data_IF_420688610896
#
_entry.id   IF_420688610896
#
_cell.length_a   1.000
_cell.length_b   1.000
_cell.length_c   1.000
_cell.angle_alpha   90.00
_cell.angle_beta   90.00
_cell.angle_gamma   90.00
#
_symmetry.space_group_name_H-M   'P 1'
#
loop_
_entity.id
_entity.type
_entity.pdbx_description
1 polymer ?
#
# COMPACT_ATOMS: atom_id res chain seq x y z
N UNK A 1 -2.25 -18.80 -32.73
CA UNK A 1 -3.54 -18.54 -31.98
C UNK A 1 -3.32 -19.28 -30.62
N UNK A 2 -3.44 -20.42 -30.55
CA UNK A 2 -3.23 -21.53 -29.36
C UNK A 2 -2.59 -21.13 -28.28
N UNK A 3 -0.65 -20.72 -29.09
CA UNK A 3 0.32 -20.16 -28.37
C UNK A 3 0.11 -18.95 -27.83
N UNK A 4 -0.57 -18.14 -28.79
CA UNK A 4 -0.78 -16.72 -28.01
C UNK A 4 -1.54 -16.93 -26.74
N UNK A 5 -2.49 -17.79 -26.65
CA UNK A 5 -4.00 -17.99 -25.76
C UNK A 5 -3.40 -18.65 -24.40
N UNK A 6 -2.34 -19.81 -24.59
CA UNK A 6 -1.44 -20.52 -23.63
C UNK A 6 -0.71 -19.88 -22.62
N UNK A 7 0.23 -18.84 -23.37
CA UNK A 7 1.37 -17.85 -23.35
C UNK A 7 0.27 -16.60 -21.78
N UNK A 8 -0.81 -16.56 -22.59
CA UNK A 8 -1.49 -15.26 -21.98
C UNK A 8 -1.95 -16.02 -20.57
N UNK A 9 -2.03 -17.30 -20.62
CA UNK A 9 -2.68 -18.08 -19.49
C UNK A 9 -1.74 -18.22 -18.27
N UNK A 10 -0.29 -18.51 -19.18
CA UNK A 10 1.12 -18.68 -17.92
C UNK A 10 1.00 -17.33 -16.96
N UNK A 11 1.08 -16.17 -17.97
CA UNK A 11 1.03 -15.11 -17.10
C UNK A 11 0.36 -14.28 -16.06
N UNK A 12 -0.82 -14.62 -16.53
CA UNK A 12 -2.08 -14.55 -15.57
C UNK A 12 -2.09 -15.44 -14.69
N UNK A 13 -1.66 -16.48 -14.44
CA UNK A 13 -0.88 -17.55 -13.35
C UNK A 13 -0.22 -16.90 -12.61
N UNK A 14 1.03 -16.24 -12.99
CA UNK A 14 2.18 -15.86 -12.49
C UNK A 14 1.14 -14.30 -11.66
N UNK A 15 0.56 -13.60 -12.28
CA UNK A 15 -0.04 -12.45 -11.25
C UNK A 15 -0.91 -12.98 -10.37
N UNK A 16 -1.59 -13.84 -10.60
CA UNK A 16 -2.15 -14.29 -9.22
C UNK A 16 -1.65 -14.99 -7.98
N UNK A 17 -0.34 -15.46 -8.67
CA UNK A 17 0.41 -15.81 -7.63
C UNK A 17 1.30 -14.88 -6.35
N UNK A 18 1.26 -14.12 -7.67
CA UNK A 18 2.19 -12.24 -6.89
C UNK A 18 0.98 -11.82 -6.07
N UNK A 19 0.08 -11.67 -6.17
CA UNK A 19 -1.16 -11.61 -5.61
C UNK A 19 -1.36 -11.98 -4.35
N UNK A 20 -1.41 -13.83 -4.38
CA UNK A 20 -1.57 -14.46 -3.04
C UNK A 20 -0.13 -14.03 -1.89
N UNK A 21 0.49 -13.67 -2.41
CA UNK A 21 1.73 -13.50 -1.55
C UNK A 21 1.56 -12.21 -1.16
N UNK A 22 0.96 -10.97 -2.03
CA UNK A 22 1.01 -10.12 -1.60
C UNK A 22 -0.45 -9.87 -0.53
N UNK A 23 -0.88 -10.31 -0.81
CA UNK A 23 -2.36 -9.97 0.22
C UNK A 23 -1.46 -11.16 1.44
N UNK A 24 -1.08 -12.33 1.83
CA UNK A 24 -0.31 -12.77 2.58
C UNK A 24 0.52 -12.52 3.25
N UNK A 25 1.52 -11.45 2.59
CA UNK A 25 2.58 -10.37 3.48
C UNK A 25 1.90 -9.57 4.17
N UNK A 26 1.09 -8.66 3.44
CA UNK A 26 0.10 -7.63 3.70
C UNK A 26 -0.27 -7.60 5.19
N UNK A 27 -1.02 -8.91 4.74
CA UNK A 27 -1.96 -9.29 6.33
C UNK A 27 -1.01 -9.52 7.52
N UNK A 28 -0.18 -9.99 7.06
CA UNK A 28 1.18 -10.01 8.57
C UNK A 28 1.75 -9.28 8.92
N UNK A 29 2.18 -7.86 7.59
CA UNK A 29 2.33 -6.75 7.93
C UNK A 29 1.67 -6.29 8.91
N UNK A 30 0.46 -5.86 8.44
CA UNK A 30 -0.53 -4.89 8.95
C UNK A 30 -0.90 -5.37 10.25
N UNK A 31 -0.95 -6.91 10.59
CA UNK A 31 -0.96 -7.13 12.11
C UNK A 31 -0.13 -6.78 12.67
N UNK A 32 1.18 -7.18 12.65
CA UNK A 32 2.63 -6.72 12.57
C UNK A 32 2.90 -5.07 13.37
N UNK A 33 2.59 -4.38 12.44
CA UNK A 33 2.37 -2.84 12.51
C UNK A 33 1.65 -2.51 13.08
N UNK A 34 0.70 -2.65 13.19
CA UNK A 34 -0.70 -2.43 14.07
C UNK A 34 -0.78 -2.77 15.29
N UNK A 35 -0.27 -4.10 16.07
CA UNK A 35 -0.18 -4.66 17.21
C UNK A 35 0.92 -4.00 17.67
N UNK A 36 2.18 -3.64 16.95
CA UNK A 36 3.81 -3.22 17.69
C UNK A 36 3.90 -1.50 17.81
N UNK A 37 2.72 -0.94 16.74
CA UNK A 37 2.57 0.69 16.84
C UNK A 37 1.45 1.05 17.81
N UNK A 38 0.69 0.00 18.35
CA UNK A 38 -0.46 0.42 19.26
C UNK A 38 0.05 0.37 20.59
N UNK A 39 1.12 -0.84 20.70
CA UNK A 39 2.00 -1.10 22.24
C UNK A 39 2.76 0.02 22.13
N UNK A 40 3.27 0.43 21.03
CA UNK A 40 4.69 1.96 21.46
C UNK A 40 4.17 3.19 21.38
N UNK A 41 2.47 3.19 20.88
CA UNK A 41 2.34 4.66 20.62
C UNK A 41 2.88 5.56 19.37
N UNK A 42 2.93 4.76 18.62
CA UNK A 42 3.71 5.28 17.44
C UNK A 42 2.12 5.22 15.95
N UNK A 43 1.82 6.56 15.97
CA UNK A 43 1.19 6.91 14.89
C UNK A 43 1.73 6.38 13.40
N UNK A 44 2.68 6.72 13.26
CA UNK A 44 3.29 6.45 11.79
C UNK A 44 3.75 4.87 11.27
N UNK A 45 3.76 4.08 12.85
CA UNK A 45 3.51 2.57 12.49
C UNK A 45 2.06 1.56 12.61
N UNK A 46 0.93 2.14 12.87
CA UNK A 46 -0.45 2.21 13.22
C UNK A 46 -0.68 2.59 11.22
N UNK A 47 -0.22 3.81 11.00
CA UNK A 47 -0.78 4.12 9.72
C UNK A 47 -0.29 3.36 8.66
N UNK A 48 0.78 3.09 9.21
CA UNK A 48 1.58 2.02 7.89
C UNK A 48 1.09 0.73 7.71
N UNK A 49 0.65 -0.16 9.30
CA UNK A 49 -0.02 -0.90 8.82
C UNK A 49 -1.75 -0.87 8.51
N UNK A 50 -2.22 0.20 8.29
CA UNK A 50 -3.48 -0.11 8.19
C UNK A 50 -3.21 0.34 6.65
N UNK A 51 -2.24 1.45 6.18
CA UNK A 51 -2.07 1.39 5.07
C UNK A 51 -1.85 -0.52 4.17
N UNK A 52 -1.48 -1.88 5.07
CA UNK A 52 -1.05 -2.94 4.40
C UNK A 52 -2.36 -3.60 4.26
N UNK A 53 -3.13 -3.27 5.31
CA UNK A 53 -4.83 -3.59 4.60
C UNK A 53 -5.26 -3.25 3.93
N UNK A 54 -5.21 -2.29 3.50
CA UNK A 54 -5.76 -1.38 2.18
C UNK A 54 -5.26 -1.84 1.00
N UNK A 55 -3.84 -2.22 0.92
CA UNK A 55 -3.00 -3.18 -0.25
C UNK A 55 -3.91 -4.60 -0.30
N UNK A 56 -4.10 -5.16 0.82
CA UNK A 56 -4.89 -6.50 0.96
C UNK A 56 -6.27 -6.05 0.32
N UNK A 57 -6.89 -5.64 0.47
CA UNK A 57 -8.20 -4.97 -0.38
C UNK A 57 -8.41 -4.75 -1.55
N UNK A 58 -7.05 -4.35 -2.13
CA UNK A 58 -6.99 -4.03 -3.52
C UNK A 58 -6.29 -5.17 -4.09
N UNK A 59 -5.58 -5.76 -3.57
CA UNK A 59 -5.08 -6.74 -4.05
C UNK A 59 -6.14 -8.58 -3.99
N UNK A 60 -6.95 -8.84 -3.46
CA UNK A 60 -8.10 -9.42 -3.20
C UNK A 60 -9.01 -8.88 -4.15
N UNK A 61 -9.42 -7.45 -4.09
CA UNK A 61 -10.53 -6.97 -5.78
C UNK A 61 -9.58 -7.55 -6.72
N UNK A 62 -8.56 -7.49 -6.99
CA UNK A 62 -8.04 -7.59 -8.09
C UNK A 62 -7.69 -8.72 -8.43
N UNK A 63 -7.45 -9.75 -7.72
CA UNK A 63 -8.02 -11.37 -8.05
C UNK A 63 -9.34 -11.88 -7.99
N UNK A 64 -10.26 -10.89 -7.62
CA UNK A 64 -12.17 -11.21 -8.05
C UNK A 64 -12.36 -10.58 -9.29
N UNK A 65 -11.74 -10.24 -9.65
CA UNK A 65 -11.79 -9.41 -10.98
C UNK A 65 -10.98 -10.04 -12.17
N UNK A 66 -10.11 -10.64 -11.79
CA UNK A 66 -8.97 -11.48 -12.08
C UNK A 66 -10.04 -13.30 -12.68
N UNK A 67 -10.89 -13.78 -11.53
CA UNK A 67 -11.87 -14.32 -11.52
C UNK A 67 -13.22 -14.16 -12.59
N UNK A 68 -13.84 -13.14 -12.80
CA UNK A 68 -14.56 -12.85 -13.64
C UNK A 68 -14.63 -12.11 -14.84
N UNK A 69 -13.46 -12.46 -15.71
CA UNK A 69 -12.88 -11.61 -16.99
C UNK A 69 -13.39 -12.25 -18.34
N UNK A 70 -14.54 -12.91 -18.19
CA UNK A 70 -15.33 -13.53 -19.29
C UNK A 70 -16.13 -12.17 -19.60
N UNK A 71 -16.90 -11.11 -18.86
CA UNK A 71 -17.92 -10.26 -19.41
C UNK A 71 -17.03 -9.14 -19.32
N UNK A 72 -16.77 -8.51 -20.54
CA UNK A 72 -16.20 -6.97 -20.55
C UNK A 72 -16.82 -5.71 -19.41
N UNK A 73 -18.31 -5.60 -19.68
CA UNK A 73 -18.93 -4.72 -19.20
C UNK A 73 -18.85 -4.88 -17.54
N UNK A 74 -19.13 -5.77 -16.72
CA UNK A 74 -18.97 -6.11 -15.99
C UNK A 74 -17.16 -5.60 -15.27
N UNK A 75 -16.46 -5.69 -15.82
CA UNK A 75 -15.49 -6.00 -16.05
C UNK A 75 -14.69 -4.51 -15.16
N UNK A 76 -15.30 -3.21 -16.29
CA UNK A 76 -14.80 -2.02 -16.16
C UNK A 76 -16.01 -1.50 -14.97
N UNK A 77 -17.34 -2.05 -14.52
CA UNK A 77 -18.14 -1.34 -13.80
C UNK A 77 -17.17 -1.49 -12.08
N UNK A 78 -17.09 -2.91 -12.25
CA UNK A 78 -16.00 -3.55 -10.85
C UNK A 78 -14.75 -2.58 -10.57
N UNK A 79 -14.06 -2.41 -11.47
CA UNK A 79 -13.06 -1.89 -11.87
C UNK A 79 -13.33 -0.05 -11.09
N UNK A 80 -13.49 0.49 -11.42
CA UNK A 80 -14.74 1.97 -11.17
C UNK A 80 -14.65 2.07 -9.71
N UNK A 81 -15.62 0.62 -9.32
CA UNK A 81 -16.24 0.63 -7.62
C UNK A 81 -14.41 -0.03 -6.66
N UNK A 82 -13.60 -0.54 -7.32
CA UNK A 82 -12.46 -0.96 -6.60
C UNK A 82 -11.99 0.12 -6.30
N UNK A 83 -11.40 1.05 -7.59
CA UNK A 83 -10.59 2.03 -7.29
C UNK A 83 -11.42 3.03 -6.19
N UNK A 84 -12.61 3.44 -5.97
CA UNK A 84 -13.51 4.40 -5.11
C UNK A 84 -13.43 4.08 -4.14
N UNK A 85 -13.13 2.37 -3.93
CA UNK A 85 -13.51 2.04 -2.07
C UNK A 85 -11.86 2.22 -1.71
N UNK A 86 -10.71 1.51 -2.44
CA UNK A 86 -9.64 1.96 -1.94
C UNK A 86 -9.33 3.13 -1.83
N UNK A 87 -9.99 4.00 -3.22
CA UNK A 87 -9.23 5.68 -2.58
C UNK A 87 -10.32 6.42 -1.69
N UNK A 88 -11.55 5.87 -1.32
CA UNK A 88 -12.31 6.31 0.46
C UNK A 88 -11.67 6.01 1.15
N UNK A 89 -10.98 4.97 1.67
CA UNK A 89 -10.11 3.92 2.44
C UNK A 89 -8.78 4.84 2.67
N UNK A 90 -8.42 5.03 1.32
CA UNK A 90 -7.09 6.26 1.75
C UNK A 90 -7.22 7.40 2.47
N UNK A 91 -8.06 8.45 2.03
CA UNK A 91 -8.62 9.78 2.67
C UNK A 91 -9.33 9.34 3.68
N UNK A 92 -9.98 8.28 4.42
CA UNK A 92 -10.38 8.01 5.61
C UNK A 92 -8.90 7.79 6.42
N UNK A 93 -8.04 7.07 5.79
CA UNK A 93 -6.71 6.92 6.41
C UNK A 93 -5.96 8.17 6.65
N UNK A 94 -5.86 9.20 5.64
CA UNK A 94 -4.97 9.86 5.38
C UNK A 94 -5.88 10.69 7.09
N UNK A 95 -7.21 11.09 6.68
CA UNK A 95 -7.62 11.97 7.85
C UNK A 95 -7.72 11.21 9.46
N UNK A 96 -7.49 10.20 9.59
CA UNK A 96 -6.66 9.76 11.31
C UNK A 96 -6.01 9.77 11.49
N UNK A 97 -4.78 9.62 10.40
CA UNK A 97 -3.56 9.91 10.76
C UNK A 97 -3.02 11.53 10.64
N UNK A 98 -3.48 12.29 10.10
CA UNK A 98 -3.27 13.66 10.53
C UNK A 98 -4.06 14.24 11.50
N UNK A 99 -5.32 13.65 11.87
CA UNK A 99 -5.82 14.22 12.99
C UNK A 99 -5.43 13.77 14.38
N UNK A 100 -4.49 12.42 14.31
CA UNK A 100 -3.70 11.65 15.32
C UNK A 100 -2.81 12.15 15.82
N UNK A 101 -1.71 12.38 14.59
CA UNK A 101 -0.21 13.00 14.42
C UNK A 101 -0.01 14.37 15.14
N UNK A 102 -0.84 15.72 14.78
CA UNK A 102 -1.65 16.52 15.50
C UNK A 102 -1.61 16.75 16.78
N UNK A 103 -2.36 15.92 17.51
CA UNK A 103 -3.04 15.49 18.54
C UNK A 103 -1.39 15.05 19.45
N UNK A 104 -0.99 14.06 19.25
CA UNK A 104 0.37 13.93 19.50
C UNK A 104 1.56 14.73 20.00
N UNK A 105 1.61 15.74 18.50
CA UNK A 105 2.58 16.93 18.50
C UNK A 105 2.35 17.99 19.75
N UNK A 106 1.03 18.31 19.45
CA UNK A 106 0.25 19.16 20.66
C UNK A 106 0.59 18.53 22.00
N UNK A 107 -0.02 17.26 22.39
CA UNK A 107 0.42 16.89 23.77
C UNK A 107 1.71 16.41 24.13
N UNK A 108 2.90 16.41 22.98
CA UNK A 108 4.31 16.23 23.34
C UNK A 108 4.15 14.86 23.87
N UNK A 109 3.59 14.09 22.93
CA UNK A 109 3.43 12.52 23.31
C UNK A 109 4.59 12.05 22.19
N UNK A 110 5.50 11.46 22.83
CA UNK A 110 6.61 10.46 21.71
C UNK A 110 5.98 8.61 21.86
N UNK A 111 6.24 8.05 20.99
CA UNK A 111 6.27 6.48 20.96
C UNK A 111 7.05 5.98 21.79
N UNK A 112 7.35 4.90 21.95
CA UNK A 112 7.97 4.05 22.81
C UNK A 112 8.81 3.49 21.74
N UNK A 113 10.11 3.26 22.15
CA UNK A 113 10.55 2.29 21.37
C UNK A 113 10.28 1.19 20.56
N UNK A 114 10.23 0.65 19.15
CA UNK A 114 9.61 -0.26 18.34
C UNK A 114 10.87 -0.77 17.99
N UNK A 115 11.40 -1.79 18.10
CA UNK A 115 12.27 -2.31 17.86
C UNK A 115 11.58 -3.45 16.63
N UNK A 116 10.57 -4.39 16.94
CA UNK A 116 9.60 -4.84 16.04
C UNK A 116 9.28 -3.74 14.70
N UNK A 117 9.01 -2.62 15.18
CA UNK A 117 8.92 -1.43 13.70
C UNK A 117 9.86 -1.34 12.62
N UNK A 118 11.15 -1.00 13.53
CA UNK A 118 12.14 -1.15 12.45
C UNK A 118 12.23 -2.08 11.91
N UNK A 119 12.11 -3.36 12.67
CA UNK A 119 12.52 -4.68 12.15
C UNK A 119 11.93 -5.14 10.50
N UNK A 120 10.36 -4.54 10.78
CA UNK A 120 8.98 -4.57 9.73
C UNK A 120 9.66 -3.59 8.91
N UNK A 121 9.93 -2.18 9.36
CA UNK A 121 10.10 -1.66 7.83
C UNK A 121 11.73 -1.74 7.23
N UNK A 122 12.45 -2.10 7.91
CA UNK A 122 13.69 -2.88 6.63
C UNK A 122 13.16 -3.86 6.03
N UNK A 123 12.55 -4.61 6.71
CA UNK A 123 12.19 -6.35 5.52
C UNK A 123 10.96 -5.75 4.23
N UNK A 124 9.96 -4.90 4.93
CA UNK A 124 8.91 -3.90 3.47
C UNK A 124 10.00 -3.43 2.95
N UNK A 125 10.82 -2.34 3.08
CA UNK A 125 11.60 -1.42 2.32
C UNK A 125 12.36 -2.46 1.06
N UNK A 126 12.49 -4.12 1.70
CA UNK A 126 13.04 -5.14 0.83
C UNK A 126 12.00 -5.67 -0.31
N UNK A 127 10.83 -6.18 0.22
CA UNK A 127 10.04 -6.79 -0.36
C UNK A 127 9.08 -5.88 -0.91
N UNK A 128 9.09 -4.95 -0.34
CA UNK A 128 7.55 -4.27 -1.49
C UNK A 128 7.93 -3.59 -3.03
N UNK A 129 9.57 -3.34 -2.26
CA UNK A 129 10.38 -2.87 -4.05
C UNK A 129 10.00 -4.30 -5.43
N UNK A 130 10.70 -5.40 -4.50
CA UNK A 130 10.45 -6.63 -5.64
C UNK A 130 9.33 -6.80 -6.18
N UNK A 131 8.24 -6.74 -5.36
CA UNK A 131 6.73 -6.92 -5.60
C UNK A 131 6.24 -5.88 -6.52
N UNK A 132 6.29 -4.97 -6.23
CA UNK A 132 6.24 -3.63 -7.27
C UNK A 132 6.71 -3.98 -8.83
N UNK A 133 7.66 -4.30 -8.89
CA UNK A 133 8.58 -4.60 -9.99
C UNK A 133 8.18 -6.09 -10.54
N UNK A 134 7.94 -7.11 -9.88
CA UNK A 134 7.18 -8.21 -10.42
C UNK A 134 5.77 -7.89 -10.74
N UNK A 135 5.15 -7.31 -10.16
CA UNK A 135 3.73 -6.92 -10.79
C UNK A 135 3.52 -5.84 -12.21
N UNK A 136 3.97 -4.59 -12.06
CA UNK A 136 4.71 -3.80 -13.20
C UNK A 136 4.88 -4.84 -14.03
N UNK A 137 5.72 -5.67 -13.99
CA UNK A 137 6.23 -6.62 -15.30
C UNK A 137 5.04 -7.35 -15.68
N UNK A 138 4.11 -8.02 -14.65
CA UNK A 138 2.89 -8.70 -15.65
C UNK A 138 2.12 -7.89 -15.71
N UNK A 139 1.48 -6.82 -14.75
CA UNK A 139 0.52 -5.80 -15.81
C UNK A 139 0.48 -5.01 -17.35
N UNK A 140 2.05 -4.75 -17.62
CA UNK A 140 2.67 -4.85 -19.22
C UNK A 140 2.30 -5.83 -19.60
N UNK A 141 3.14 -7.46 -19.63
CA UNK A 141 2.61 -8.21 -20.60
C UNK A 141 1.25 -8.43 -20.30
N UNK A 142 -0.12 -8.52 -19.76
CA UNK A 142 -1.03 -8.33 -19.47
C UNK A 142 -1.86 -7.32 -20.55
N UNK A 143 -1.01 -6.59 -20.26
CA UNK A 143 -1.51 -5.10 -20.58
C UNK A 143 -2.72 -4.39 -19.59
N UNK A 144 -2.77 -5.00 -18.24
CA UNK A 144 -3.74 -5.01 -17.14
C UNK A 144 -3.74 -3.79 -16.87
N UNK A 145 -4.17 -2.46 -16.86
CA UNK A 145 -4.34 -1.18 -16.17
C UNK A 145 -4.44 -1.50 -14.37
N UNK A 146 -5.25 -2.18 -13.73
CA UNK A 146 -5.61 -2.54 -12.87
C UNK A 146 -4.05 -3.08 -12.26
N UNK A 147 -3.09 -4.51 -12.48
CA UNK A 147 -2.56 -4.91 -12.23
C UNK A 147 -0.77 -4.02 -11.99
N UNK A 148 -1.33 -2.69 -13.33
CA UNK A 148 -0.20 -1.84 -13.19
C UNK A 148 -0.65 -0.86 -12.18
N UNK A 149 -1.81 -0.45 -11.95
CA UNK A 149 -2.14 0.82 -10.71
C UNK A 149 -1.99 -0.20 -9.42
N UNK A 150 -2.18 -1.66 -8.97
CA UNK A 150 -1.70 -2.45 -7.77
C UNK A 150 -0.08 -2.15 -7.67
N UNK A 151 0.80 -2.48 -8.96
CA UNK A 151 2.02 -2.41 -8.63
C UNK A 151 2.44 -0.65 -8.16
N UNK A 152 2.14 0.24 -8.38
CA UNK A 152 2.55 1.73 -8.05
C UNK A 152 1.57 1.79 -6.40
N UNK A 153 0.94 1.29 -6.02
CA UNK A 153 0.59 0.86 -5.03
C UNK A 153 1.71 0.16 -3.91
N UNK A 154 2.13 -0.98 -4.55
CA UNK A 154 3.02 -1.62 -3.72
C UNK A 154 4.64 -0.67 -3.75
N UNK A 155 4.82 0.12 -4.92
CA UNK A 155 5.73 0.99 -4.61
C UNK A 155 5.41 1.98 -3.68
N UNK A 156 3.88 2.47 -3.56
CA UNK A 156 3.73 3.91 -2.75
C UNK A 156 4.43 3.13 -1.35
N UNK A 157 3.95 1.94 -0.90
CA UNK A 157 4.32 1.16 0.24
C UNK A 157 6.09 1.19 0.76
N UNK A 158 6.85 0.93 -0.37
CA UNK A 158 8.19 1.23 0.07
C UNK A 158 8.52 2.85 0.24
N UNK A 159 7.75 3.99 -0.41
CA UNK A 159 8.13 5.15 -0.10
C UNK A 159 7.54 5.34 1.86
N UNK A 160 6.54 4.69 2.29
CA UNK A 160 6.16 4.77 3.04
C UNK A 160 6.90 4.55 4.38
N UNK A 161 7.64 3.09 3.66
CA UNK A 161 8.59 2.79 4.99
C UNK A 161 9.60 3.32 4.82
N UNK A 162 10.22 3.77 3.31
CA UNK A 162 11.23 4.89 4.14
C UNK A 162 11.21 5.98 5.02
N UNK A 163 9.86 6.46 5.45
CA UNK A 163 9.82 7.70 5.81
C UNK A 163 9.42 7.23 7.25
N UNK A 164 8.71 5.69 7.57
CA UNK A 164 8.51 5.27 8.66
C UNK A 164 9.91 4.95 9.49
N UNK A 165 10.76 4.48 8.33
CA UNK A 165 12.02 3.84 8.91
C UNK A 165 12.94 5.19 9.74
N UNK A 166 12.49 6.42 8.88
CA UNK A 166 13.63 7.32 9.18
C UNK A 166 12.94 8.20 10.95
N UNK A 167 11.80 8.08 10.48
CA UNK A 167 10.96 8.67 12.24
C UNK A 167 11.29 7.58 13.29
N UNK A 168 10.90 6.45 13.13
CA UNK A 168 11.65 5.49 14.14
C UNK A 168 13.01 5.52 14.46
N UNK A 169 13.96 5.31 13.84
CA UNK A 169 15.26 5.44 13.68
C UNK A 169 15.73 6.91 14.28
N UNK A 170 15.56 8.10 13.84
CA UNK A 170 15.82 9.15 14.20
C UNK A 170 15.03 9.01 15.60
N UNK A 171 13.63 9.11 16.31
CA UNK A 171 13.21 8.77 17.55
C UNK A 171 14.23 7.60 18.23
N UNK A 172 14.43 7.00 17.98
CA UNK A 172 15.38 5.87 18.48
C UNK A 172 16.71 6.27 18.89
N UNK A 173 17.35 6.84 18.08
CA UNK A 173 19.15 7.04 18.11
C UNK A 173 19.04 8.64 18.52
N UNK A 174 17.97 9.70 18.43
CA UNK A 174 17.81 10.93 19.34
C UNK A 174 17.18 11.45 20.16
N UNK A 175 16.30 10.17 20.65
CA UNK A 175 15.03 10.43 21.65
C UNK A 175 14.37 12.00 20.81
N UNK A 176 14.32 11.91 19.69
CA UNK A 176 13.08 13.32 19.03
C UNK A 176 11.88 12.17 19.19
N UNK A 177 11.11 12.95 20.46
CA UNK A 177 9.81 12.13 20.42
C UNK A 177 8.90 13.12 19.38
N UNK A 178 8.81 14.30 18.37
CA UNK A 178 8.47 14.53 17.66
C UNK A 178 8.33 14.66 16.16
N UNK A 179 9.83 13.57 15.91
CA UNK A 179 10.32 12.59 14.55
C UNK A 179 9.31 11.60 14.05
N UNK A 180 8.55 10.74 14.92
CA UNK A 180 7.17 9.84 14.46
C UNK A 180 6.06 10.23 14.13
N UNK A 181 5.00 11.71 15.13
CA UNK A 181 4.43 12.08 14.39
C UNK A 181 4.09 12.77 13.32
N UNK A 182 6.00 13.37 12.85
CA UNK A 182 6.29 14.35 11.63
C UNK A 182 6.48 13.49 10.77
N UNK A 183 7.09 12.29 10.88
CA UNK A 183 6.54 10.95 9.32
C UNK A 183 5.20 11.16 9.13
N UNK A 184 4.41 10.48 9.85
CA UNK A 184 3.39 10.16 9.61
C UNK A 184 2.43 11.45 9.24
N UNK A 185 2.70 12.87 9.78
CA UNK A 185 2.06 14.17 8.72
C UNK A 185 3.17 14.15 7.65
N UNK A 186 3.69 13.62 7.00
CA UNK A 186 4.62 13.92 6.22
C UNK A 186 3.78 12.69 5.07
N UNK A 187 3.67 11.46 5.38
CA UNK A 187 3.28 10.29 5.01
C UNK A 187 1.25 10.94 4.41
N UNK A 188 0.89 11.48 5.17
CA UNK A 188 -1.09 11.94 5.46
C UNK A 188 -0.90 12.79 3.78
N UNK A 189 -0.22 13.30 3.08
CA UNK A 189 -0.29 14.30 1.77
C UNK A 189 -0.23 13.04 0.45
N UNK A 190 0.70 11.82 0.97
CA UNK A 190 1.14 11.30 -0.32
C UNK A 190 0.12 10.53 -0.19
N UNK A 191 -0.49 9.89 0.99
CA UNK A 191 -1.64 9.10 0.88
C UNK A 191 -2.89 9.68 0.64
N UNK A 192 -3.10 11.14 1.24
CA UNK A 192 -4.50 11.60 0.22
C UNK A 192 -4.41 11.73 -1.17
N UNK A 193 -3.32 12.24 -1.89
CA UNK A 193 -3.26 12.21 -3.15
C UNK A 193 -3.72 10.83 -3.74
N UNK A 194 -3.39 9.75 -3.37
CA UNK A 194 -3.39 8.79 -3.97
C UNK A 194 -4.80 8.33 -3.70
N UNK A 195 -5.80 8.88 -2.68
CA UNK A 195 -7.30 8.60 -2.13
C UNK A 195 -7.75 9.18 -3.18
N UNK A 196 -7.40 10.85 -3.93
CA UNK A 196 -7.99 11.49 -4.47
C UNK A 196 -7.88 10.78 -6.12
N UNK A 197 -6.87 10.18 -6.61
CA UNK A 197 -6.57 10.06 -7.84
C UNK A 197 -7.42 8.83 -7.66
N UNK A 198 -7.65 7.59 -7.19
CA UNK A 198 -8.59 6.29 -7.03
C UNK A 198 -9.95 6.91 -7.08
N UNK A 199 -10.16 7.77 -6.84
CA UNK A 199 -11.94 8.14 -6.80
C UNK A 199 -12.14 9.06 -8.18
N UNK A 200 -11.21 9.41 -8.64
CA UNK A 200 -11.01 10.36 -9.68
C UNK A 200 -11.09 9.26 -10.57
N UNK A 201 -10.97 7.97 -10.91
CA UNK A 201 -10.40 7.31 -11.83
C UNK A 201 -9.70 7.54 -12.38
N UNK A 202 -8.16 8.76 -12.18
CA UNK A 202 -7.45 9.17 -13.15
C UNK A 202 -6.29 7.47 -13.01
N UNK A 203 -6.41 7.04 -13.39
CA UNK A 203 -5.44 6.00 -13.76
C UNK A 203 -4.72 6.85 -15.03
N UNK A 204 -3.90 7.75 -14.75
CA UNK A 204 -2.33 8.24 -15.74
C UNK A 204 -2.12 7.02 -16.75
N UNK A 205 -2.21 6.70 -17.74
CA UNK A 205 -1.93 5.55 -18.48
C UNK A 205 -1.14 6.67 -19.38
N UNK A 206 -0.38 8.20 -19.05
CA UNK A 206 0.07 9.03 -19.68
C UNK A 206 1.58 9.37 -19.63
N UNK A 207 2.31 8.38 -19.62
CA UNK A 207 3.80 8.35 -18.82
C UNK A 207 4.20 7.02 -19.37
N UNK A 208 3.73 6.02 -20.19
CA UNK A 208 4.71 5.11 -20.99
C UNK A 208 4.15 5.31 -22.57
N UNK A 209 4.72 6.33 -23.22
CA UNK A 209 4.92 6.13 -25.19
C UNK A 209 6.41 6.64 -24.90
#
# INVERSE_FOLDING_TARGET
>A
MLEATLDRRSIAQRGKRLEYFTIAWNTLEGLVAVIAGAMAGSISLVGFGLDSFIEVISGATLLWRMSVDADLSRRERNEKLSLRIVGISFLALAAYIAFESITDMLGKKGPEHSVAGIILAIVSLIVMPLLSKAKGRVGHELGSAAMNADAKQSQFCSYLSVILLSGLLLHAALGWWWADPLAALIMTPIIAREGLQGIRGEDRCHECC
#
